data_IF_787735439160
#
_entry.id   IF_787735439160
#
_cell.length_a   1.000
_cell.length_b   1.000
_cell.length_c   1.000
_cell.angle_alpha   90.00
_cell.angle_beta   90.00
_cell.angle_gamma   90.00
#
_symmetry.space_group_name_H-M   'P 1'
#
loop_
_entity.id
_entity.type
_entity.pdbx_description
1 polymer ?
#
# COMPACT_ATOMS: atom_id res chain seq x y z
N UNK A 1 25.58 -16.54 -2.71
CA UNK A 1 24.31 -15.50 -1.75
C UNK A 1 24.14 -14.63 -3.13
N UNK A 2 22.94 -14.49 -3.51
CA UNK A 2 22.50 -13.32 -4.46
C UNK A 2 23.03 -11.90 -3.23
N UNK A 3 23.55 -11.97 -3.35
CA UNK A 3 23.47 -10.74 -2.86
C UNK A 3 22.35 -9.91 -3.71
N UNK A 4 21.44 -9.76 -2.33
CA UNK A 4 20.56 -8.42 -2.58
C UNK A 4 21.12 -7.34 -2.99
N UNK A 5 21.11 -7.49 -4.17
CA UNK A 5 21.76 -6.19 -4.89
C UNK A 5 20.65 -5.11 -4.08
N UNK A 6 20.99 -4.01 -2.99
CA UNK A 6 20.42 -3.32 -2.21
C UNK A 6 20.02 -2.48 -3.82
N UNK A 7 18.74 -2.32 -4.16
CA UNK A 7 18.52 -1.78 -5.54
C UNK A 7 17.70 -0.30 -5.02
N UNK A 8 18.97 0.18 -4.88
CA UNK A 8 18.65 1.52 -4.23
C UNK A 8 17.65 2.78 -4.61
N UNK A 9 17.18 1.99 -5.73
CA UNK A 9 15.81 2.50 -6.32
C UNK A 9 14.52 2.18 -5.91
N UNK A 10 14.36 1.12 -4.52
CA UNK A 10 13.27 0.92 -4.04
C UNK A 10 13.42 1.23 -2.91
N UNK A 11 12.35 1.97 -1.86
CA UNK A 11 11.69 2.58 -1.08
C UNK A 11 10.67 2.16 -0.59
N UNK A 12 10.65 2.26 0.75
CA UNK A 12 9.54 1.45 1.90
C UNK A 12 9.21 2.40 2.56
N UNK A 13 7.65 3.46 3.22
CA UNK A 13 7.71 4.55 3.71
C UNK A 13 6.63 3.45 4.43
N UNK A 14 7.02 3.65 5.92
CA UNK A 14 5.59 3.20 6.89
C UNK A 14 4.93 4.30 7.15
N UNK A 15 3.59 3.87 7.95
CA UNK A 15 2.94 4.73 8.48
C UNK A 15 1.91 4.22 9.31
N UNK A 16 2.53 4.60 10.42
CA UNK A 16 1.96 3.90 11.61
C UNK A 16 0.55 4.73 12.05
N UNK A 17 -0.03 4.11 12.37
CA UNK A 17 -1.52 4.85 12.94
C UNK A 17 -1.78 3.66 14.49
N UNK A 18 -1.95 4.67 15.11
CA UNK A 18 -1.57 4.54 16.46
C UNK A 18 -2.94 3.82 17.07
N UNK A 19 -3.97 4.41 16.69
CA UNK A 19 -5.37 4.01 16.93
C UNK A 19 -5.63 2.61 16.66
N UNK A 20 -5.30 2.34 15.50
CA UNK A 20 -5.51 0.64 15.40
C UNK A 20 -4.44 -0.28 15.50
N UNK A 21 -2.98 0.57 15.83
CA UNK A 21 -1.96 -0.20 15.39
C UNK A 21 -1.58 -1.18 14.32
N UNK A 22 -1.92 -0.15 13.38
CA UNK A 22 -1.64 -0.47 11.88
C UNK A 22 -0.05 0.03 10.72
N UNK A 23 0.17 -0.56 10.37
CA UNK A 23 1.09 0.19 9.60
C UNK A 23 0.93 0.26 7.98
N UNK A 24 0.58 1.15 7.52
CA UNK A 24 0.37 1.10 6.27
C UNK A 24 1.57 1.15 5.48
N UNK A 25 1.60 1.36 4.17
CA UNK A 25 3.23 1.06 3.31
C UNK A 25 3.31 1.80 1.81
N UNK A 26 4.11 2.61 2.01
CA UNK A 26 3.94 3.11 0.33
C UNK A 26 5.58 2.60 -0.31
N UNK A 27 5.06 1.79 -1.35
CA UNK A 27 6.30 1.02 -1.79
C UNK A 27 7.08 1.78 -3.24
N UNK A 28 7.97 2.37 -3.44
CA UNK A 28 7.96 3.05 -4.35
C UNK A 28 9.86 2.69 -5.10
N UNK A 29 9.57 2.86 -6.40
CA UNK A 29 10.59 2.92 -7.05
C UNK A 29 11.17 4.35 -7.34
N UNK A 30 11.98 4.62 -7.35
CA UNK A 30 12.75 6.15 -7.25
C UNK A 30 13.26 6.37 -8.97
N UNK A 31 13.19 5.57 -9.72
CA UNK A 31 13.77 5.85 -11.13
C UNK A 31 12.37 6.07 -12.02
N UNK A 32 11.86 5.27 -11.92
CA UNK A 32 10.75 5.00 -12.36
C UNK A 32 9.11 6.17 -11.94
N UNK A 33 9.42 6.52 -11.09
CA UNK A 33 8.32 7.13 -10.18
C UNK A 33 6.76 6.76 -9.98
N UNK A 34 6.88 5.13 -9.37
CA UNK A 34 5.71 4.41 -9.56
C UNK A 34 5.76 4.00 -8.09
N UNK A 35 4.43 3.97 -7.62
CA UNK A 35 3.85 3.31 -6.03
C UNK A 35 3.11 2.81 -6.01
N UNK A 36 3.30 2.01 -5.19
CA UNK A 36 1.49 1.23 -4.58
C UNK A 36 1.27 1.67 -2.93
N UNK A 37 0.35 1.87 -2.67
CA UNK A 37 -0.20 1.80 -1.24
C UNK A 37 -0.62 0.34 -0.73
N UNK A 38 -0.22 -0.06 0.99
CA UNK A 38 -0.94 -1.05 1.38
C UNK A 38 -1.57 -0.79 2.45
N UNK A 39 -2.75 -1.51 2.64
CA UNK A 39 -3.25 -1.47 3.26
C UNK A 39 -3.16 0.10 4.66
N UNK A 40 -4.01 0.91 3.54
CA UNK A 40 -4.12 2.08 4.06
C UNK A 40 -5.34 2.11 4.88
N UNK A 41 -5.32 2.79 6.19
CA UNK A 41 -6.07 3.12 7.02
C UNK A 41 -7.04 4.51 7.03
N UNK A 42 -8.29 4.23 6.81
CA UNK A 42 -9.04 5.62 7.20
C UNK A 42 -9.53 5.26 8.52
N UNK A 43 -9.44 6.98 8.83
CA UNK A 43 -9.59 6.91 10.92
C UNK A 43 -11.08 6.67 10.57
N UNK A 44 -11.43 6.64 12.18
CA UNK A 44 -12.48 5.97 12.32
C UNK A 44 -12.82 6.67 14.10
N UNK A 45 -13.82 7.44 14.51
CA UNK A 45 -13.75 7.52 16.35
C UNK A 45 -15.44 6.65 16.32
N UNK A 46 -14.82 5.96 17.09
CA UNK A 46 -15.85 4.76 17.74
C UNK A 46 -16.55 5.32 18.34
N UNK A 47 -16.54 6.80 19.35
CA UNK A 47 -17.32 7.31 19.88
C UNK A 47 -18.15 8.09 19.29
N UNK A 48 -18.12 8.66 18.33
CA UNK A 48 -18.92 9.68 17.35
C UNK A 48 -19.31 9.00 16.31
N UNK A 49 -18.60 8.38 15.86
CA UNK A 49 -18.94 7.41 14.33
C UNK A 49 -18.48 8.45 13.58
N UNK A 50 -18.13 9.29 13.32
CA UNK A 50 -16.96 10.39 12.51
C UNK A 50 -15.71 9.88 11.94
N UNK A 51 -15.66 9.87 10.29
CA UNK A 51 -14.66 9.47 9.66
C UNK A 51 -13.94 10.52 9.44
N UNK A 52 -12.39 10.51 9.66
CA UNK A 52 -11.55 11.37 8.86
C UNK A 52 -10.27 11.00 7.95
N UNK A 53 -9.75 11.76 7.59
CA UNK A 53 -8.60 11.42 6.41
C UNK A 53 -7.22 11.77 6.54
N UNK A 54 -6.82 11.76 8.17
CA UNK A 54 -5.51 12.68 8.79
C UNK A 54 -4.83 11.38 7.95
N UNK A 55 -4.84 10.25 8.13
CA UNK A 55 -3.83 9.38 7.95
C UNK A 55 -3.37 9.26 6.44
N UNK A 56 -4.55 8.72 5.58
CA UNK A 56 -4.79 8.83 4.19
C UNK A 56 -4.17 10.16 3.69
N UNK A 57 -4.64 11.31 3.82
CA UNK A 57 -3.75 12.92 3.10
C UNK A 57 -2.29 12.71 3.62
N UNK A 58 -1.70 12.06 4.76
CA UNK A 58 -0.28 11.83 5.30
C UNK A 58 0.26 10.90 4.10
N UNK A 59 -0.43 10.33 3.23
CA UNK A 59 -0.13 9.00 2.24
C UNK A 59 -0.28 10.15 0.98
N UNK A 60 -0.83 10.61 0.86
CA UNK A 60 -1.26 11.26 -0.62
C UNK A 60 -0.42 12.15 -0.36
N UNK A 61 0.10 13.03 0.62
CA UNK A 61 0.92 14.36 0.86
C UNK A 61 2.52 13.70 0.33
N UNK A 62 2.77 12.55 0.97
CA UNK A 62 3.71 11.78 0.98
C UNK A 62 4.10 11.47 -0.77
N UNK A 63 3.37 10.99 -1.55
CA UNK A 63 3.11 10.57 -2.80
C UNK A 63 3.52 11.80 -3.85
N UNK A 64 2.72 12.84 -3.08
CA UNK A 64 2.70 14.46 -4.19
C UNK A 64 4.41 14.97 -3.98
N UNK A 65 4.66 14.80 -2.52
CA UNK A 65 6.27 15.59 -2.55
C UNK A 65 6.96 14.92 -3.40
N UNK A 66 7.02 13.30 -3.62
CA UNK A 66 7.75 12.65 -4.03
C UNK A 66 7.15 12.52 -5.85
N UNK A 67 6.63 12.65 -5.92
CA UNK A 67 6.16 12.95 -7.86
C UNK A 67 6.12 12.03 -7.92
N UNK A 68 5.24 10.85 -7.09
CA UNK A 68 5.08 9.32 -7.40
C UNK A 68 3.99 9.60 -8.10
N UNK A 69 3.53 8.22 -9.08
CA UNK A 69 2.73 7.94 -9.99
C UNK A 69 2.30 6.73 -9.07
N UNK A 70 0.64 7.10 -8.20
CA UNK A 70 0.08 5.77 -8.01
C UNK A 70 -0.41 4.93 -8.69
N UNK A 71 0.03 4.16 -8.82
CA UNK A 71 -0.12 2.45 -9.62
C UNK A 71 -1.38 1.37 -9.00
N UNK A 72 -0.88 1.08 -7.85
CA UNK A 72 -1.95 0.29 -7.18
C UNK A 72 -2.30 0.65 -5.27
N UNK A 73 -3.01 0.53 -5.03
CA UNK A 73 -3.83 0.18 -3.72
C UNK A 73 -4.24 -0.86 -3.26
N UNK A 74 -3.60 -1.36 -2.44
CA UNK A 74 -3.30 -2.89 -2.20
C UNK A 74 -3.91 -3.31 -0.64
N UNK A 75 -5.19 -4.09 -1.09
CA UNK A 75 -5.60 -4.80 0.76
C UNK A 75 -4.85 -5.95 0.55
N UNK A 76 -3.82 -6.19 1.84
CA UNK A 76 -3.23 -7.86 1.70
C UNK A 76 -4.11 -8.95 2.34
N UNK A 77 -5.40 -8.43 3.15
CA UNK A 77 -6.46 -9.27 3.51
C UNK A 77 -8.01 -8.15 3.86
N UNK A 78 -8.67 -8.75 4.16
CA UNK A 78 -9.78 -8.30 4.97
C UNK A 78 -9.32 -7.43 6.55
N UNK A 79 -9.73 -6.45 6.42
CA UNK A 79 -9.43 -5.75 7.97
C UNK A 79 -11.00 -5.71 9.10
N UNK A 80 -10.62 -5.87 10.25
CA UNK A 80 -11.85 -6.07 10.80
C UNK A 80 -11.53 -4.99 11.77
N UNK A 81 -10.21 -4.62 11.84
CA UNK A 81 -9.84 -3.53 12.82
C UNK A 81 -9.74 -2.03 12.45
N UNK A 82 -10.46 -1.90 11.15
CA UNK A 82 -10.30 -0.40 10.12
C UNK A 82 -11.05 -0.85 9.09
N UNK A 83 -11.19 0.75 8.39
CA UNK A 83 -11.61 0.97 7.29
C UNK A 83 -10.52 0.92 6.35
N UNK A 84 -10.65 0.86 5.15
CA UNK A 84 -9.78 1.01 4.48
C UNK A 84 -10.13 2.57 3.82
N UNK A 85 -8.98 3.13 3.63
CA UNK A 85 -8.44 4.54 3.03
C UNK A 85 -8.33 4.71 1.08
N UNK A 86 -8.63 3.19 0.78
CA UNK A 86 -8.00 3.01 -0.48
C UNK A 86 -8.80 3.60 -1.48
N UNK A 87 -9.83 3.41 -1.30
CA UNK A 87 -11.38 4.63 -1.78
C UNK A 87 -10.91 6.06 -2.45
N UNK A 88 -10.71 6.45 -1.02
CA UNK A 88 -10.40 7.73 -0.95
C UNK A 88 -9.40 8.10 -1.51
N UNK A 89 -8.04 7.72 -1.42
CA UNK A 89 -6.72 7.86 -2.75
C UNK A 89 -7.25 7.60 -3.35
N UNK A 90 -7.61 7.05 -4.20
CA UNK A 90 -7.67 6.65 -5.61
C UNK A 90 -8.70 7.63 -6.16
N UNK A 91 -9.59 8.33 -5.30
CA UNK A 91 -10.68 9.41 -5.68
C UNK A 91 -9.73 10.61 -6.10
N UNK A 92 -8.46 10.67 -5.30
CA UNK A 92 -7.51 12.06 -5.30
C UNK A 92 -6.64 11.79 -6.50
N UNK A 93 -5.62 10.35 -6.28
CA UNK A 93 -4.74 10.14 -7.14
C UNK A 93 -4.94 9.59 -8.20
N UNK A 94 -6.17 8.81 -8.27
CA UNK A 94 -6.07 7.28 -9.43
C UNK A 94 -5.69 6.04 -9.05
N UNK A 95 -5.19 5.61 -9.73
CA UNK A 95 -4.50 3.91 -9.26
C UNK A 95 -5.97 2.98 -9.31
N UNK A 96 -5.68 1.75 -9.51
CA UNK A 96 -6.27 0.46 -8.95
C UNK A 96 -6.04 -0.18 -8.18
N UNK A 97 -7.56 -0.38 -7.10
CA UNK A 97 -7.76 -1.11 -6.10
C UNK A 97 -7.90 -2.64 -6.76
N UNK A 98 -6.39 -3.91 -5.49
CA UNK A 98 -6.54 -4.80 -5.62
C UNK A 98 -6.67 -5.18 -4.09
N UNK A 99 -7.68 -6.43 -3.93
CA UNK A 99 -8.19 -6.22 -2.91
C UNK A 99 -8.16 -8.16 -3.13
N UNK A 100 -7.77 -9.02 -1.64
CA UNK A 100 -7.93 -10.13 -1.07
C UNK A 100 -9.24 -10.47 -1.35
N UNK A 101 -9.59 -11.78 -2.32
CA UNK A 101 -11.22 -12.10 -2.00
C UNK A 101 -11.67 -13.04 -0.78
N UNK A 102 -10.22 -13.78 -0.31
CA UNK A 102 -10.16 -14.82 0.25
C UNK A 102 -9.23 -15.03 1.31
N UNK A 103 -9.07 -14.83 2.41
CA UNK A 103 -8.41 -14.27 3.58
C UNK A 103 -7.45 -15.65 3.59
N UNK A 104 -8.14 -16.84 3.31
CA UNK A 104 -7.11 -18.00 4.01
C UNK A 104 -6.75 -18.99 2.88
N UNK A 105 -6.67 -18.06 1.70
CA UNK A 105 -5.94 -18.83 0.70
C UNK A 105 -4.73 -18.06 0.14
N UNK A 106 -3.38 -19.06 0.21
CA UNK A 106 -1.90 -18.58 -0.01
C UNK A 106 -2.19 -18.44 -1.48
N UNK A 107 -2.72 -18.59 -2.27
CA UNK A 107 -3.23 -18.46 -3.93
C UNK A 107 -3.41 -17.01 -3.95
N UNK A 108 -4.13 -16.53 -3.22
CA UNK A 108 -4.67 -14.54 -3.58
C UNK A 108 -3.41 -14.22 -3.36
N UNK A 109 -2.73 -14.29 -1.62
CA UNK A 109 -1.48 -13.80 -1.27
C UNK A 109 -0.41 -13.42 -2.71
N UNK A 110 -0.31 -14.87 -3.10
CA UNK A 110 0.80 -14.84 -4.57
C UNK A 110 0.30 -13.99 -5.43
N UNK A 111 -1.25 -13.93 -5.54
CA UNK A 111 -1.68 -13.18 -7.01
C UNK A 111 -1.64 -11.64 -6.54
N UNK A 112 -1.85 -11.42 -5.75
CA UNK A 112 -1.77 -9.75 -5.33
C UNK A 112 0.10 -9.51 -4.91
N UNK A 113 0.95 -10.29 -4.53
CA UNK A 113 2.49 -10.42 -5.32
C UNK A 113 2.83 -10.44 -6.19
N UNK A 114 2.00 -11.25 -7.49
CA UNK A 114 2.33 -11.24 -8.70
C UNK A 114 1.79 -9.77 -9.39
N UNK A 115 0.94 -8.83 -8.84
CA UNK A 115 0.35 -8.54 -9.47
C UNK A 115 1.18 -7.21 -8.79
N UNK A 116 1.49 -7.06 -7.52
CA UNK A 116 2.81 -5.83 -7.35
C UNK A 116 3.89 -6.07 -8.44
N UNK A 117 4.57 -6.87 -8.42
CA UNK A 117 5.87 -7.62 -8.85
C UNK A 117 5.44 -7.13 -10.12
N UNK A 118 4.48 -7.61 -11.07
CA UNK A 118 4.81 -7.62 -12.31
C UNK A 118 4.05 -6.17 -13.02
N UNK A 119 3.36 -5.55 -12.69
CA UNK A 119 2.58 -4.66 -13.11
C UNK A 119 3.63 -2.97 -11.91
N UNK A 120 4.17 -3.22 -10.89
CA UNK A 120 4.84 -2.08 -10.44
C UNK A 120 7.03 -1.98 -10.16
N UNK A 121 6.49 -3.01 -9.86
CA UNK A 121 8.28 -3.47 -9.62
C UNK A 121 8.92 -4.50 -10.84
N UNK A 122 8.17 -4.94 -11.93
CA UNK A 122 8.36 -5.77 -13.22
C UNK A 122 9.26 -6.94 -13.10
N UNK A 123 8.56 -7.71 -12.28
CA UNK A 123 9.15 -8.58 -11.84
C UNK A 123 10.54 -8.90 -10.92
N UNK A 124 10.37 -7.61 -10.54
CA UNK A 124 11.62 -7.65 -9.59
C UNK A 124 11.67 -8.76 -7.97
N UNK A 125 12.58 -9.00 -7.74
CA UNK A 125 12.20 -10.20 -6.64
C UNK A 125 12.37 -9.94 -5.53
N UNK A 126 12.77 -8.90 -5.42
CA UNK A 126 12.97 -8.71 -3.69
C UNK A 126 12.10 -8.01 -3.44
N UNK A 127 10.77 -7.57 -3.90
CA UNK A 127 9.25 -7.64 -3.42
C UNK A 127 8.70 -8.25 -2.75
N UNK A 128 9.33 -10.02 -2.73
CA UNK A 128 8.39 -10.77 -2.65
C UNK A 128 9.13 -10.97 -0.94
N UNK A 129 9.92 -10.63 -0.59
CA UNK A 129 10.29 -9.95 0.86
C UNK A 129 8.90 -9.43 2.28
N UNK A 130 8.35 -8.62 0.93
CA UNK A 130 7.39 -8.25 1.85
C UNK A 130 5.83 -8.75 2.31
N UNK A 131 5.96 -9.82 1.85
CA UNK A 131 4.97 -11.08 1.98
C UNK A 131 5.58 -11.98 2.62
#
# INVERSE_FOLDING_TARGET
MNEIKKNDNLHIEGFFDEQTSTISYVVHDNIEKKCAVIDSVLDFDYSSGDIDYVNADKIISYIARNKLNLEWLIETHVHADHLSASPYIQKKLGGKIGISEKIHHNSITKNVKKIVTDNIFKGKSYIRSLW
#
